data_IF_003118244072
#
_entry.id   IF_003118244072
#
_cell.length_a   1.000
_cell.length_b   1.000
_cell.length_c   1.000
_cell.angle_alpha   90.00
_cell.angle_beta   90.00
_cell.angle_gamma   90.00
#
_symmetry.space_group_name_H-M   'P 1'
#
loop_
_entity.id
_entity.type
_entity.pdbx_description
1 polymer ?
#
# COMPACT_ATOMS: atom_id res chain seq x y z
N UNK A 1 -4.34 5.29 16.36
CA UNK A 1 -3.24 6.10 15.81
C UNK A 1 -3.86 7.10 14.93
N UNK A 2 -3.69 8.62 15.20
CA UNK A 2 -4.53 9.78 15.69
C UNK A 2 -4.03 10.04 13.84
N UNK A 3 -4.62 10.60 13.43
CA UNK A 3 -5.00 10.68 11.62
C UNK A 3 -4.78 12.57 11.16
N UNK A 4 -4.20 13.03 12.13
CA UNK A 4 -3.44 14.38 11.51
C UNK A 4 -1.89 13.53 11.73
N UNK A 5 -1.27 13.10 10.65
CA UNK A 5 -0.24 13.19 10.11
C UNK A 5 0.51 14.42 9.47
N UNK A 6 1.52 14.72 9.79
CA UNK A 6 1.95 15.75 9.04
C UNK A 6 2.26 15.42 7.54
N UNK A 7 2.19 16.22 6.47
CA UNK A 7 1.70 16.11 5.55
C UNK A 7 3.39 15.54 4.46
N UNK A 8 4.36 16.40 5.47
CA UNK A 8 5.81 15.79 4.86
C UNK A 8 5.96 14.22 5.03
N UNK A 9 5.74 13.63 6.03
CA UNK A 9 5.89 12.35 7.00
C UNK A 9 4.72 11.32 6.33
N UNK A 10 3.66 11.74 5.99
CA UNK A 10 3.06 11.11 4.75
C UNK A 10 3.21 10.67 3.71
N UNK A 11 3.94 11.66 3.19
CA UNK A 11 4.52 12.04 1.62
C UNK A 11 6.26 10.71 1.71
N UNK A 12 6.44 10.77 2.70
CA UNK A 12 7.99 9.86 2.69
C UNK A 12 7.57 8.66 3.13
N UNK A 13 6.86 8.08 4.01
CA UNK A 13 6.06 6.97 4.38
C UNK A 13 5.64 6.51 2.78
N UNK A 14 5.22 6.93 1.98
CA UNK A 14 4.28 6.51 0.46
C UNK A 14 5.62 6.36 -0.39
N UNK A 15 6.16 7.03 -0.50
CA UNK A 15 7.93 6.57 -0.94
C UNK A 15 8.08 5.18 -0.31
N UNK A 16 8.60 4.97 0.49
CA UNK A 16 9.33 4.06 1.57
C UNK A 16 8.63 2.78 1.06
N UNK A 17 7.02 3.00 1.07
CA UNK A 17 6.65 1.67 0.89
C UNK A 17 6.09 1.54 -0.42
N UNK A 18 6.37 2.12 -1.24
CA UNK A 18 6.44 1.92 -2.74
C UNK A 18 8.03 1.24 -3.25
N UNK A 19 8.90 1.55 -2.57
CA UNK A 19 9.85 1.07 -2.67
C UNK A 19 10.37 -0.34 -2.32
N UNK A 20 9.58 -0.28 -1.19
CA UNK A 20 9.63 -1.23 -0.45
C UNK A 20 9.09 -3.05 -1.29
N UNK A 21 7.97 -2.47 -1.70
CA UNK A 21 7.02 -3.35 -3.19
C UNK A 21 7.62 -3.86 -3.96
N UNK A 22 8.59 -2.31 -4.84
CA UNK A 22 9.53 -3.09 -5.79
C UNK A 22 10.08 -3.79 -5.48
N UNK A 23 11.15 -3.76 -4.81
CA UNK A 23 11.87 -4.89 -4.19
C UNK A 23 11.77 -6.02 -3.86
N UNK A 24 10.30 -6.08 -3.47
CA UNK A 24 9.54 -7.78 -3.12
C UNK A 24 10.12 -8.73 -4.11
N UNK A 25 10.88 -8.12 -5.69
CA UNK A 25 11.21 -8.98 -6.55
C UNK A 25 12.40 -9.35 -6.12
N UNK A 26 13.01 -9.56 -5.13
CA UNK A 26 14.13 -10.15 -4.72
C UNK A 26 13.77 -11.12 -4.44
N UNK A 27 12.82 -11.72 -4.19
CA UNK A 27 12.32 -13.28 -3.88
C UNK A 27 12.75 -13.19 -2.33
N UNK A 28 12.32 -11.90 -1.22
CA UNK A 28 12.60 -12.46 0.00
C UNK A 28 11.21 -13.50 0.91
N UNK A 29 12.24 -14.46 1.35
CA UNK A 29 10.56 -15.43 1.79
C UNK A 29 10.85 -15.06 3.15
N UNK A 30 11.24 -14.61 3.96
CA UNK A 30 10.69 -14.60 5.75
C UNK A 30 11.06 -13.65 5.89
N UNK A 31 11.06 -12.40 5.56
CA UNK A 31 11.22 -10.63 5.96
C UNK A 31 11.75 -10.28 4.86
N UNK A 32 11.18 -8.81 4.63
CA UNK A 32 11.35 -7.62 3.75
C UNK A 32 12.94 -7.63 3.74
N UNK A 33 13.45 -7.35 2.84
CA UNK A 33 14.82 -7.39 2.31
C UNK A 33 15.40 -5.86 3.42
N UNK A 34 16.26 -6.13 4.46
CA UNK A 34 16.89 -5.17 5.22
C UNK A 34 17.81 -3.70 4.92
N UNK A 35 16.26 -3.42 3.95
CA UNK A 35 16.88 -1.86 3.15
C UNK A 35 15.76 -0.61 3.79
N UNK A 36 16.08 0.37 3.47
CA UNK A 36 15.43 1.44 3.62
C UNK A 36 15.49 2.89 2.55
N UNK A 37 14.32 3.45 2.40
CA UNK A 37 14.00 4.97 1.99
C UNK A 37 14.10 5.68 2.90
N UNK A 38 15.23 6.67 3.48
CA UNK A 38 15.15 7.77 3.74
C UNK A 38 14.76 9.31 3.08
N UNK A 39 13.36 9.96 3.42
CA UNK A 39 13.94 11.66 3.05
C UNK A 39 14.53 12.53 3.85
N UNK A 40 14.87 13.06 3.79
CA UNK A 40 15.60 14.59 4.41
C UNK A 40 14.49 15.16 5.44
N UNK A 41 14.18 15.21 6.54
CA UNK A 41 13.05 15.76 7.11
C UNK A 41 12.56 17.39 6.39
N UNK A 42 13.69 18.16 5.73
CA UNK A 42 13.28 19.24 5.71
C UNK A 42 13.47 19.89 3.89
N UNK A 43 13.06 18.06 3.31
CA UNK A 43 12.88 18.33 2.01
C UNK A 43 11.42 18.67 1.59
N UNK A 44 11.12 19.78 0.27
CA UNK A 44 10.31 20.59 0.38
C UNK A 44 9.44 19.13 -0.47
N UNK A 45 8.16 19.72 -0.15
CA UNK A 45 7.07 18.69 -0.86
C UNK A 45 7.03 18.28 -1.86
N UNK A 46 7.27 19.20 -2.73
CA UNK A 46 7.79 18.65 -4.67
C UNK A 46 8.75 18.29 -4.58
N UNK A 47 9.79 18.00 -4.18
CA UNK A 47 11.07 17.33 -4.00
C UNK A 47 10.31 15.80 -3.62
N UNK A 48 9.74 15.84 -2.64
CA UNK A 48 9.77 14.30 -2.40
C UNK A 48 8.30 14.00 -3.07
N UNK A 49 7.51 14.79 -3.89
CA UNK A 49 6.75 13.81 -4.78
C UNK A 49 7.18 13.68 -5.84
N UNK A 50 8.54 14.38 -5.94
CA UNK A 50 9.74 13.48 -7.13
C UNK A 50 10.01 11.80 -7.06
N UNK A 51 10.04 11.78 -5.17
CA UNK A 51 10.46 10.35 -5.12
C UNK A 51 9.75 9.65 -5.28
N UNK A 52 8.11 10.05 -4.49
CA UNK A 52 7.15 9.18 -4.69
C UNK A 52 6.81 8.53 -6.33
N UNK A 53 7.08 9.72 -7.28
CA UNK A 53 7.17 9.47 -8.44
C UNK A 53 7.82 8.22 -9.21
N UNK A 54 9.40 8.54 -8.67
CA UNK A 54 10.31 7.53 -9.04
C UNK A 54 9.86 6.60 -8.19
N UNK A 55 9.80 6.06 -6.85
CA UNK A 55 9.54 4.82 -6.63
C UNK A 55 8.11 4.29 -6.90
N UNK A 56 7.02 4.91 -7.80
CA UNK A 56 5.63 4.36 -8.53
C UNK A 56 6.74 3.77 -9.64
N UNK A 57 7.50 4.67 -10.63
CA UNK A 57 7.89 4.23 -11.77
C UNK A 57 8.89 2.61 -11.03
N UNK A 58 9.78 2.90 -10.40
CA UNK A 58 10.31 1.64 -10.11
C UNK A 58 9.42 0.43 -9.70
N UNK A 59 8.10 0.23 -9.18
CA UNK A 59 7.49 -0.62 -8.85
C UNK A 59 6.97 -0.86 -9.83
N UNK A 60 6.26 0.19 -10.55
CA UNK A 60 5.63 -0.30 -11.76
C UNK A 60 6.36 -1.27 -12.78
N UNK A 61 7.65 -1.26 -12.89
CA UNK A 61 8.86 -1.44 -13.54
C UNK A 61 9.16 -2.90 -13.42
N UNK A 62 9.32 -3.29 -11.98
CA UNK A 62 9.45 -4.18 -11.53
C UNK A 62 8.34 -5.04 -11.79
N UNK A 63 7.16 -4.09 -11.57
CA UNK A 63 5.62 -5.59 -11.63
C UNK A 63 6.12 -6.07 -12.64
N UNK A 64 6.04 -5.15 -13.85
CA UNK A 64 5.70 -5.19 -15.37
C UNK A 64 6.81 -6.75 -16.14
N UNK A 65 8.05 -7.05 -15.30
CA UNK A 65 8.84 -7.66 -16.01
C UNK A 65 8.81 -9.07 -14.62
N UNK A 66 8.05 -8.89 -13.78
CA UNK A 66 7.88 -9.58 -12.93
C UNK A 66 7.50 -11.54 -13.29
N UNK A 67 7.46 -12.55 -13.38
CA UNK A 67 7.01 -13.63 -13.49
C UNK A 67 5.83 -14.15 -12.61
N UNK A 68 4.61 -13.93 -13.14
CA UNK A 68 3.42 -14.29 -12.58
C UNK A 68 3.47 -15.14 -11.35
N UNK A 69 4.17 -16.16 -11.51
CA UNK A 69 4.67 -17.00 -10.35
C UNK A 69 5.47 -16.66 -9.34
N UNK A 70 5.93 -15.68 -9.55
CA UNK A 70 6.16 -15.33 -8.12
C UNK A 70 5.78 -14.96 -6.93
N UNK A 71 6.81 -15.35 -5.85
CA UNK A 71 6.09 -15.02 -4.53
C UNK A 71 7.21 -14.38 -3.54
N UNK A 72 6.80 -13.45 -2.88
CA UNK A 72 7.79 -12.56 -1.98
C UNK A 72 6.51 -12.45 -0.96
N UNK A 73 7.72 -12.52 -0.05
CA UNK A 73 7.01 -11.85 1.79
C UNK A 73 6.77 -10.97 2.37
N UNK A 74 5.33 -10.82 2.41
CA UNK A 74 4.53 -9.79 3.02
C UNK A 74 3.33 -10.19 4.35
N UNK A 75 4.18 -10.60 5.21
CA UNK A 75 3.39 -11.60 6.74
C UNK A 75 2.60 -12.87 5.79
N UNK A 76 3.60 -13.34 5.00
CA UNK A 76 2.98 -14.81 4.17
C UNK A 76 3.20 -14.24 2.76
N UNK A 77 2.85 -15.27 1.61
CA UNK A 77 3.37 -15.12 0.32
C UNK A 77 2.20 -14.20 -0.44
N UNK A 78 2.74 -13.58 -1.54
CA UNK A 78 2.70 -12.36 -1.67
C UNK A 78 2.66 -12.45 -3.62
N UNK A 79 1.79 -12.08 -4.23
CA UNK A 79 2.21 -12.23 -6.00
C UNK A 79 2.44 -10.69 -6.04
N UNK A 80 2.77 -10.48 -7.52
CA UNK A 80 2.60 -9.28 -8.09
C UNK A 80 1.70 -8.50 -7.93
N UNK A 81 0.31 -8.87 -8.38
CA UNK A 81 -0.99 -8.24 -7.84
C UNK A 81 -1.37 -7.85 -6.98
N UNK A 82 -0.78 -8.45 -5.69
CA UNK A 82 -1.08 -8.43 -4.27
C UNK A 82 -0.25 -6.99 -4.06
N UNK A 83 0.86 -7.09 -4.63
CA UNK A 83 2.15 -5.43 -4.30
C UNK A 83 1.53 -4.50 -5.38
N UNK A 84 1.10 -5.18 -6.09
CA UNK A 84 0.18 -3.54 -7.27
C UNK A 84 -0.97 -3.34 -6.01
N UNK A 85 -1.88 -4.01 -5.92
CA UNK A 85 -3.41 -2.94 -5.24
C UNK A 85 -2.93 -2.40 -4.28
N UNK A 86 -1.58 -3.48 -2.98
CA UNK A 86 -0.82 -2.32 -2.52
C UNK A 86 -0.34 -0.81 -2.46
N UNK A 87 0.25 -0.75 -3.66
CA UNK A 87 1.03 0.24 -4.08
C UNK A 87 -0.39 1.17 -4.48
N UNK A 88 -0.94 0.66 -5.50
CA UNK A 88 -2.44 1.57 -5.71
C UNK A 88 -3.06 2.04 -4.41
N UNK A 89 -3.17 1.54 -3.44
CA UNK A 89 -4.02 1.48 -2.03
C UNK A 89 -2.87 2.70 -1.22
N UNK A 90 -1.71 2.38 -0.99
CA UNK A 90 -0.37 3.85 -0.56
C UNK A 90 -1.06 5.12 -1.38
N UNK A 91 -1.07 4.84 -2.74
CA UNK A 91 -0.73 6.41 -3.39
C UNK A 91 -2.66 6.90 -3.17
N UNK A 92 -3.65 6.08 -3.00
CA UNK A 92 -5.02 6.62 -2.79
C UNK A 92 -5.31 7.20 -1.45
N UNK A 93 -5.07 6.16 -0.61
CA UNK A 93 -4.98 6.66 0.99
C UNK A 93 -3.96 7.56 1.43
N UNK A 94 -2.76 8.17 1.12
CA UNK A 94 -1.91 8.92 1.38
C UNK A 94 -2.68 10.05 0.39
N UNK A 95 -2.69 10.32 -0.99
CA UNK A 95 -3.26 11.39 -1.51
C UNK A 95 -4.82 11.88 -0.54
N UNK A 96 -5.71 11.14 -0.13
CA UNK A 96 -6.54 11.55 0.22
C UNK A 96 -6.32 12.39 1.88
N UNK A 97 -5.26 11.62 2.71
CA UNK A 97 -4.49 12.57 3.73
C UNK A 97 -4.19 13.81 3.70
N UNK A 98 -3.06 13.50 2.19
CA UNK A 98 -2.61 14.37 2.21
C UNK A 98 -3.65 16.21 1.96
N UNK A 99 -4.51 15.57 0.82
CA UNK A 99 -5.62 16.24 0.59
C UNK A 99 -6.59 16.61 1.86
N UNK A 100 -7.26 15.96 2.82
CA UNK A 100 -7.68 16.00 3.76
C UNK A 100 -6.56 17.02 5.09
N UNK A 101 -5.37 16.77 5.19
CA UNK A 101 -4.79 17.81 5.75
C UNK A 101 -4.54 19.14 5.03
N UNK A 102 -4.70 19.32 4.14
CA UNK A 102 -4.44 20.80 3.44
C UNK A 102 -5.95 21.40 2.71
N UNK A 103 -6.77 20.46 3.55
CA UNK A 103 -8.56 21.75 3.27
C UNK A 103 -8.29 21.46 1.82
N UNK A 104 -7.71 20.51 1.12
CA UNK A 104 -8.03 21.11 -0.58
C UNK A 104 -8.87 19.55 -0.97
N UNK A 105 -10.01 19.87 -1.69
CA UNK A 105 -10.96 18.16 -2.66
C UNK A 105 -9.54 17.29 -3.09
N UNK A 106 -10.23 16.43 -2.73
CA UNK A 106 -9.56 15.06 -3.01
C UNK A 106 -10.31 14.53 -4.25
N UNK A 107 -9.73 14.14 -5.43
CA UNK A 107 -10.37 13.41 -6.05
C UNK A 107 -10.11 11.54 -6.26
N UNK A 108 -10.67 11.28 -6.07
CA UNK A 108 -10.89 9.46 -5.57
C UNK A 108 -11.07 8.76 -6.85
N UNK A 109 -10.27 7.90 -7.60
CA UNK A 109 -10.63 7.47 -9.18
C UNK A 109 -11.17 5.72 -8.54
N UNK A 110 -12.41 6.29 -8.83
CA UNK A 110 -12.89 4.89 -8.57
C UNK A 110 -13.13 3.73 -9.16
N UNK A 111 -12.29 3.30 -9.98
CA UNK A 111 -11.73 1.86 -10.72
C UNK A 111 -10.37 1.66 -9.88
N UNK A 112 -9.97 2.02 -9.31
CA UNK A 112 -8.55 2.15 -9.03
C UNK A 112 -9.13 1.28 -7.63
N UNK A 113 -9.84 2.51 -6.55
CA UNK A 113 -10.71 1.93 -5.39
C UNK A 113 -11.11 0.05 -5.71
N UNK A 114 -11.94 0.20 -6.53
CA UNK A 114 -12.22 -1.08 -6.62
C UNK A 114 -11.64 -2.10 -6.82
N UNK A 115 -10.50 -2.01 -7.74
CA UNK A 115 -9.88 -2.95 -7.71
C UNK A 115 -8.88 -3.40 -6.47
N UNK A 116 -8.40 -2.27 -5.39
CA UNK A 116 -7.96 -2.56 -4.21
C UNK A 116 -8.58 -3.17 -3.45
N UNK A 117 -10.12 -2.78 -3.70
CA UNK A 117 -11.15 -3.62 -2.56
C UNK A 117 -10.96 -4.51 -2.41
N UNK A 118 -11.45 -5.26 -4.33
CA UNK A 118 -11.51 -6.97 -4.53
C UNK A 118 -10.36 -7.47 -4.26
N UNK A 119 -9.08 -6.71 -4.47
CA UNK A 119 -7.57 -7.52 -4.21
C UNK A 119 -7.49 -7.54 -2.40
N UNK A 120 -7.64 -6.66 -1.52
CA UNK A 120 -7.16 -6.42 -0.20
C UNK A 120 -8.20 -6.57 0.58
N UNK A 121 -9.57 -6.41 0.48
CA UNK A 121 -10.74 -6.78 1.18
C UNK A 121 -11.86 -7.50 0.80
N UNK A 122 -11.81 -8.52 0.69
CA UNK A 122 -12.87 -9.68 0.19
C UNK A 122 -14.01 -9.46 0.92
N UNK A 123 -13.68 -9.34 1.86
CA UNK A 123 -15.04 -8.77 2.99
C UNK A 123 -15.61 -7.64 2.93
N UNK A 124 -15.05 -6.67 1.86
CA UNK A 124 -15.52 -5.06 1.96
C UNK A 124 -17.28 -5.25 1.73
N UNK A 125 -17.80 -4.42 2.32
CA UNK A 125 -19.05 -4.33 2.07
C UNK A 125 -19.19 -3.42 0.83
N UNK A 126 -20.67 -3.54 -0.29
CA UNK A 126 -21.02 -2.78 -0.92
C UNK A 126 -21.00 -1.35 -0.94
N UNK A 127 -21.09 0.01 -1.75
CA UNK A 127 -21.22 0.92 -1.70
C UNK A 127 -20.22 1.57 -2.61
N UNK A 128 -19.86 2.83 -2.27
CA UNK A 128 -19.05 4.00 -3.45
C UNK A 128 -17.54 3.65 -2.87
N UNK A 129 -17.19 3.12 -3.53
CA UNK A 129 -15.25 2.66 -3.13
C UNK A 129 -14.75 3.28 -2.71
N UNK A 130 -14.65 4.94 -3.08
CA UNK A 130 -14.12 5.57 -1.70
C UNK A 130 -14.44 5.78 -0.66
N UNK A 131 -15.50 5.57 0.02
CA UNK A 131 -16.51 5.75 1.35
C UNK A 131 -15.98 3.77 2.00
N UNK A 132 -15.86 3.11 1.40
CA UNK A 132 -15.82 1.90 1.77
C UNK A 132 -14.52 2.08 1.83
N UNK A 133 -13.44 2.21 0.96
CA UNK A 133 -12.11 2.04 1.51
C UNK A 133 -11.37 2.89 2.48
N UNK A 134 -11.86 3.83 2.64
CA UNK A 134 -11.48 4.84 3.85
C UNK A 134 -12.10 4.13 5.40
N UNK A 135 -13.19 3.48 4.93
CA UNK A 135 -13.99 3.12 6.27
C UNK A 135 -13.20 1.78 6.52
N UNK A 136 -13.12 0.89 5.60
CA UNK A 136 -11.95 -0.02 5.65
C UNK A 136 -10.40 0.18 6.20
N UNK A 137 -9.98 0.97 6.34
CA UNK A 137 -8.99 1.88 6.53
C UNK A 137 -9.25 2.78 8.00
N UNK A 138 -10.46 2.50 8.53
CA UNK A 138 -10.50 3.09 9.51
C UNK A 138 -9.90 4.85 9.33
N UNK A 139 -9.81 5.33 8.01
CA UNK A 139 -10.00 6.98 7.73
C UNK A 139 -11.49 7.16 8.39
N UNK A 140 -12.73 6.90 7.78
CA UNK A 140 -13.79 7.69 8.15
C UNK A 140 -14.68 6.21 9.04
N UNK A 141 -16.29 6.61 9.23
CA UNK A 141 -17.15 5.95 9.07
C UNK A 141 -17.67 5.95 7.85
N UNK A 142 -19.09 4.79 8.07
CA UNK A 142 -19.64 4.05 6.31
C UNK A 142 -21.33 3.88 6.81
N UNK A 143 -22.37 4.74 6.87
CA UNK A 143 -23.69 4.32 6.75
C UNK A 143 -23.90 3.62 7.84
N UNK A 144 -23.49 4.81 9.12
CA UNK A 144 -24.04 4.00 10.68
C UNK A 144 -23.36 2.90 11.16
N UNK A 145 -22.23 2.40 10.49
CA UNK A 145 -20.76 1.49 10.84
C UNK A 145 -19.83 2.57 11.57
N UNK A 146 -19.44 2.31 12.70
CA UNK A 146 -18.56 3.34 13.25
C UNK A 146 -17.05 2.63 12.49
N UNK A 147 -16.52 3.96 12.61
CA UNK A 147 -15.07 4.02 11.90
C UNK A 147 -14.14 2.93 13.20
N UNK A 148 -13.50 2.07 12.22
CA UNK A 148 -12.66 0.87 12.56
C UNK A 148 -11.65 1.16 12.99
N UNK A 149 -11.31 0.75 14.42
CA UNK A 149 -10.44 0.84 15.39
C UNK A 149 -8.78 -0.04 14.95
N UNK A 150 -9.16 -0.93 13.79
CA UNK A 150 -8.07 -2.03 13.86
C UNK A 150 -8.85 -2.11 12.29
N UNK A 151 -7.28 -2.79 11.52
CA UNK A 151 -7.56 -3.29 10.03
C UNK A 151 -5.98 -3.78 9.37
N UNK A 152 -6.07 -4.62 8.71
CA UNK A 152 -5.39 -5.48 7.66
C UNK A 152 -5.46 -5.48 6.16
N UNK A 153 -4.55 -5.42 5.50
CA UNK A 153 -4.51 -6.11 4.02
C UNK A 153 -4.53 -7.34 4.13
N UNK A 154 -5.42 -8.13 3.41
CA UNK A 154 -5.71 -9.53 2.04
C UNK A 154 -4.63 -9.70 1.52
N UNK A 155 -3.50 -9.42 1.71
CA UNK A 155 -2.40 -9.28 0.61
C UNK A 155 -1.72 -10.75 0.05
N UNK A 156 -1.91 -12.07 1.14
CA UNK A 156 -1.74 -12.93 0.82
C UNK A 156 -2.04 -13.82 0.03
N UNK A 157 -1.78 -14.60 -0.92
CA UNK A 157 -2.31 -15.42 -1.81
C UNK A 157 -2.78 -16.62 -0.96
N UNK A 158 -3.72 -17.21 -1.41
CA UNK A 158 -4.75 -18.05 -0.82
C UNK A 158 -4.20 -19.57 -1.17
N UNK A 159 -3.31 -19.83 -2.11
CA UNK A 159 -2.77 -21.13 -3.09
C UNK A 159 -1.14 -21.32 -1.77
N UNK A 160 -1.85 -22.56 -1.87
CA UNK A 160 -0.32 -23.58 -0.92
C UNK A 160 -0.23 -22.37 0.12
N UNK A 161 0.39 -23.55 1.15
CA UNK A 161 1.21 -23.43 2.45
C UNK A 161 2.80 -23.17 1.77
N UNK A 162 3.30 -21.84 2.50
CA UNK A 162 4.81 -21.23 2.27
C UNK A 162 5.83 -22.53 3.19
N UNK A 163 6.64 -23.43 2.10
CA UNK A 163 7.41 -24.60 2.91
C UNK A 163 8.44 -23.53 3.13
N UNK A 164 9.01 -23.92 4.50
CA UNK A 164 10.07 -22.62 4.87
C UNK A 164 11.19 -23.61 4.43
N UNK A 165 12.38 -23.26 3.48
CA UNK A 165 13.72 -24.06 3.36
C UNK A 165 14.12 -24.48 4.82
N UNK A 166 14.46 -25.73 4.72
CA UNK A 166 15.25 -25.78 6.24
C UNK A 166 15.77 -25.45 6.14
N UNK A 167 16.43 -24.73 7.40
CA UNK A 167 17.30 -24.44 8.43
C UNK A 167 18.78 -25.00 7.70
N UNK A 168 19.85 -23.91 7.58
CA UNK A 168 21.01 -24.61 7.01
C UNK A 168 21.99 -24.79 8.15
N UNK A 169 22.12 -26.00 8.47
CA UNK A 169 22.79 -26.25 10.29
C UNK A 169 24.51 -25.68 9.51
#
# INVERSE_FOLDING_TARGET
MSIARDTSRTLSETAADLMRRGLGQGRPTHAYLPFDLTVPPDTPPREVLQVITACGGLLSSALATADPATQAWHWGPCDPEGFAAMGVAEILLHTWDIAAGLTVPCRFPAPLGIRVLRRLFPDAPDGDPAQVLLWCTGRSELDGRPRRTSWRWEATTSARPFQQPAPQV
#
